data_IF_296951017120
#
_entry.id   IF_296951017120
#
_cell.length_a   1.000
_cell.length_b   1.000
_cell.length_c   1.000
_cell.angle_alpha   90.00
_cell.angle_beta   90.00
_cell.angle_gamma   90.00
#
_symmetry.space_group_name_H-M   'P 1'
#
loop_
_entity.id
_entity.type
_entity.pdbx_description
1 polymer ?
#
# COMPACT_ATOMS: atom_id res chain seq x y z
N UNK A 1 69.58 -9.44 -43.91
CA UNK A 1 68.53 -8.34 -43.10
C UNK A 1 67.35 -9.12 -42.50
N UNK A 2 67.53 -8.75 -41.11
CA UNK A 2 66.75 -9.36 -40.03
C UNK A 2 65.67 -8.83 -39.89
N UNK A 3 64.45 -9.63 -40.28
CA UNK A 3 62.81 -9.06 -39.95
C UNK A 3 62.74 -9.47 -38.27
N UNK A 4 61.96 -8.89 -37.59
CA UNK A 4 62.21 -8.73 -36.23
C UNK A 4 60.40 -9.05 -36.13
N UNK A 5 59.67 -9.98 -35.65
CA UNK A 5 58.50 -10.36 -35.40
C UNK A 5 58.29 -9.93 -34.05
N UNK A 6 57.42 -9.30 -33.79
CA UNK A 6 57.25 -8.62 -32.46
C UNK A 6 55.64 -9.49 -32.78
N UNK A 7 55.29 -10.24 -31.53
CA UNK A 7 54.43 -11.41 -31.11
C UNK A 7 53.89 -9.98 -30.23
N UNK A 8 52.20 -9.25 -30.41
CA UNK A 8 51.84 -8.52 -29.01
C UNK A 8 50.77 -9.91 -28.64
N UNK A 9 50.95 -10.61 -27.52
CA UNK A 9 50.54 -11.04 -26.91
C UNK A 9 49.23 -10.12 -26.22
N UNK A 10 47.96 -10.38 -26.95
CA UNK A 10 46.80 -9.64 -26.18
C UNK A 10 46.26 -10.39 -25.25
N UNK A 11 46.77 -10.49 -23.89
CA UNK A 11 46.24 -10.68 -22.37
C UNK A 11 44.89 -10.09 -22.61
N UNK A 12 43.67 -10.74 -22.56
CA UNK A 12 42.65 -10.95 -22.69
C UNK A 12 41.98 -11.27 -20.85
N UNK A 13 42.05 -10.41 -20.18
CA UNK A 13 41.84 -10.25 -18.74
C UNK A 13 39.98 -10.84 -18.52
N UNK A 14 39.74 -11.68 -18.96
CA UNK A 14 38.07 -11.79 -18.52
C UNK A 14 37.87 -11.72 -16.99
N UNK A 15 37.40 -10.10 -17.13
CA UNK A 15 36.82 -9.61 -15.42
C UNK A 15 34.98 -10.88 -15.42
N UNK A 16 35.37 -11.73 -15.03
CA UNK A 16 34.33 -12.30 -14.31
C UNK A 16 33.38 -11.37 -13.38
N UNK A 17 32.43 -10.73 -13.99
CA UNK A 17 31.61 -10.34 -12.87
C UNK A 17 31.03 -11.55 -12.22
N UNK A 18 31.50 -11.88 -11.06
CA UNK A 18 30.51 -12.66 -10.34
C UNK A 18 28.79 -11.57 -9.64
N UNK A 19 28.34 -11.51 -10.23
CA UNK A 19 27.16 -11.08 -9.82
C UNK A 19 26.50 -12.01 -8.42
N UNK A 20 27.03 -11.73 -7.30
CA UNK A 20 26.65 -12.29 -5.85
C UNK A 20 25.01 -12.21 -5.67
N UNK A 21 24.28 -13.27 -6.20
CA UNK A 21 22.98 -13.27 -5.58
C UNK A 21 22.98 -13.60 -3.92
N UNK A 22 23.26 -12.55 -2.95
CA UNK A 22 23.04 -12.20 -2.01
C UNK A 22 21.28 -12.75 -1.86
N UNK A 23 20.70 -14.07 -1.53
CA UNK A 23 20.08 -14.38 -1.33
C UNK A 23 20.14 -14.15 0.67
N UNK A 24 19.62 -12.42 0.45
CA UNK A 24 19.19 -12.23 1.49
C UNK A 24 17.89 -12.37 1.69
N UNK A 25 17.24 -13.76 2.63
CA UNK A 25 16.39 -13.90 3.41
C UNK A 25 15.88 -12.79 4.17
N UNK A 26 15.53 -11.72 3.47
CA UNK A 26 14.68 -10.77 4.17
C UNK A 26 13.77 -11.28 4.78
N UNK A 27 13.56 -11.26 5.67
CA UNK A 27 12.45 -11.77 6.14
C UNK A 27 11.53 -10.82 6.17
N UNK A 28 10.43 -11.00 5.78
CA UNK A 28 9.03 -9.71 5.16
C UNK A 28 8.49 -9.27 5.76
N UNK A 29 9.20 -8.74 7.31
CA UNK A 29 8.60 -8.46 8.07
C UNK A 29 7.88 -6.87 7.61
N UNK A 30 6.68 -6.69 7.83
CA UNK A 30 5.78 -5.53 7.85
C UNK A 30 6.70 -4.27 8.05
N UNK A 31 6.64 -3.29 7.99
CA UNK A 31 6.92 -1.91 8.79
C UNK A 31 5.68 -1.36 8.69
N UNK A 32 5.82 -0.49 9.55
CA UNK A 32 4.51 0.71 9.59
C UNK A 32 4.79 1.72 8.52
N UNK A 33 5.85 2.09 7.78
CA UNK A 33 6.09 2.79 6.74
C UNK A 33 5.53 2.44 5.39
N UNK A 34 5.25 0.92 5.41
CA UNK A 34 4.24 -0.11 4.55
C UNK A 34 3.29 0.21 4.21
N UNK A 35 2.65 0.07 5.60
CA UNK A 35 1.28 0.50 5.69
C UNK A 35 0.75 2.00 5.29
N UNK A 36 1.68 2.96 6.27
CA UNK A 36 1.61 4.33 5.48
C UNK A 36 1.46 4.64 4.64
N UNK A 37 2.04 3.91 3.25
CA UNK A 37 2.33 4.16 1.97
C UNK A 37 1.51 3.83 0.87
N UNK A 38 1.09 2.74 1.94
CA UNK A 38 -0.39 1.98 1.39
C UNK A 38 -1.81 2.65 1.82
N UNK A 39 -1.83 3.53 2.86
CA UNK A 39 -2.68 3.83 3.24
C UNK A 39 -3.26 5.01 2.72
N UNK A 40 -2.27 6.21 2.09
CA UNK A 40 -1.58 7.12 1.15
C UNK A 40 -2.41 7.16 0.23
N UNK A 41 -1.87 6.07 -0.82
CA UNK A 41 -2.49 5.53 -1.86
C UNK A 41 -4.14 5.25 -2.29
N UNK A 42 -4.34 4.84 -1.11
CA UNK A 42 -5.81 4.95 -1.22
C UNK A 42 -6.59 6.64 -1.25
N UNK A 43 -6.02 7.07 -0.17
CA UNK A 43 -6.52 8.48 0.47
C UNK A 43 -6.44 9.29 -0.98
N UNK A 44 -5.41 9.26 -1.27
CA UNK A 44 -5.10 9.92 -2.26
C UNK A 44 -5.67 9.49 -3.86
N UNK A 45 -5.87 8.37 -4.04
CA UNK A 45 -7.09 7.61 -4.98
C UNK A 45 -8.14 8.11 -4.80
N UNK A 46 -8.99 8.48 -3.62
CA UNK A 46 -10.29 9.22 -3.50
C UNK A 46 -10.54 9.99 -3.63
N UNK A 47 -9.15 10.68 -3.33
CA UNK A 47 -9.11 12.57 -3.22
C UNK A 47 -9.48 12.63 -5.13
N UNK A 48 -9.29 11.70 -5.72
CA UNK A 48 -8.98 12.53 -7.40
C UNK A 48 -10.84 12.15 -7.58
N UNK A 49 -11.76 11.94 -7.03
CA UNK A 49 -12.90 12.17 -6.98
C UNK A 49 -14.23 13.02 -6.49
N UNK A 50 -14.67 13.71 -6.96
CA UNK A 50 -15.78 14.90 -6.11
C UNK A 50 -17.04 14.58 -6.21
N UNK A 51 -17.66 14.50 -4.92
CA UNK A 51 -19.05 14.25 -4.98
C UNK A 51 -19.82 16.02 -5.19
N UNK A 52 -21.06 15.58 -5.23
CA UNK A 52 -21.98 16.68 -5.55
C UNK A 52 -23.19 16.44 -4.67
N UNK A 53 -24.50 17.38 -5.21
CA UNK A 53 -25.59 17.58 -4.51
C UNK A 53 -26.66 16.15 -4.95
N UNK A 54 -26.33 16.14 -6.62
CA UNK A 54 -26.20 14.86 -6.91
C UNK A 54 -25.42 13.35 -7.54
N UNK A 55 -24.12 13.67 -7.02
CA UNK A 55 -23.39 12.53 -6.72
C UNK A 55 -23.15 12.36 -4.94
N UNK A 56 -24.35 10.89 -4.64
CA UNK A 56 -23.77 10.34 -3.65
C UNK A 56 -22.73 10.29 -2.93
N UNK A 57 -22.08 9.86 -1.46
CA UNK A 57 -20.96 9.87 -1.08
C UNK A 57 -21.52 8.33 -0.48
N UNK A 58 -20.61 7.43 0.03
CA UNK A 58 -20.40 6.24 0.22
C UNK A 58 -19.13 5.78 1.45
N UNK A 59 -19.29 4.37 2.50
CA UNK A 59 -18.06 3.98 3.53
C UNK A 59 -17.75 2.86 2.63
N UNK A 60 -16.57 2.76 2.92
CA UNK A 60 -15.99 1.67 3.34
C UNK A 60 -15.08 0.83 4.58
N UNK A 61 -15.23 -0.33 5.28
CA UNK A 61 -14.33 -0.48 6.57
C UNK A 61 -12.70 -0.14 5.99
N UNK A 62 -12.31 0.08 7.11
CA UNK A 62 -10.71 0.21 6.45
C UNK A 62 -9.95 0.04 7.63
N UNK A 63 -8.78 -0.71 7.51
CA UNK A 63 -7.98 -0.97 8.50
C UNK A 63 -8.01 -2.51 9.50
N UNK A 64 -7.48 -2.95 10.32
CA UNK A 64 -7.72 -4.14 10.63
C UNK A 64 -7.48 -3.95 12.56
N UNK A 65 -8.15 -4.35 13.15
CA UNK A 65 -7.96 -4.31 14.70
C UNK A 65 -7.26 -5.59 14.89
N UNK A 66 -6.38 -5.66 15.93
CA UNK A 66 -5.63 -6.98 16.73
C UNK A 66 -6.98 -7.65 17.26
N UNK A 67 -7.95 -6.96 17.75
CA UNK A 67 -9.35 -8.06 18.57
C UNK A 67 -10.04 -8.68 17.30
N UNK A 68 -9.98 -8.12 15.45
CA UNK A 68 -10.67 -7.78 14.77
C UNK A 68 -12.03 -6.59 14.78
N UNK A 69 -12.25 -6.90 12.90
CA UNK A 69 -12.65 -5.82 12.75
C UNK A 69 -12.19 -4.61 12.59
N UNK A 70 -12.77 -3.71 11.73
CA UNK A 70 -12.44 -2.30 11.21
C UNK A 70 -11.65 -1.12 12.26
N UNK A 71 -10.63 -0.30 12.08
CA UNK A 71 -9.85 0.46 12.38
C UNK A 71 -11.03 1.95 12.63
N UNK A 72 -11.25 2.17 11.51
CA UNK A 72 -12.12 3.20 10.80
C UNK A 72 -13.19 3.36 9.83
N UNK A 73 -14.03 3.74 9.27
CA UNK A 73 -14.31 4.05 7.94
C UNK A 73 -14.00 4.91 6.72
N UNK A 74 -13.82 4.80 5.47
CA UNK A 74 -13.21 5.27 4.44
C UNK A 74 -14.50 5.99 3.79
N UNK A 75 -14.78 7.14 3.84
CA UNK A 75 -15.95 7.70 3.03
C UNK A 75 -15.55 8.55 1.43
N UNK A 76 -16.72 8.27 0.39
CA UNK A 76 -16.04 8.36 -1.01
C UNK A 76 -17.21 8.65 -1.72
N UNK A 77 -17.30 9.48 -2.81
CA UNK A 77 -18.22 9.68 -3.71
C UNK A 77 -18.44 8.52 -4.46
N UNK A 78 -20.13 8.60 -4.84
CA UNK A 78 -20.18 7.22 -5.72
C UNK A 78 -19.48 7.18 -7.08
N UNK A 79 -18.70 7.59 -7.61
CA UNK A 79 -18.18 7.84 -9.01
C UNK A 79 -16.90 7.41 -8.96
N UNK A 80 -16.47 6.64 -7.51
CA UNK A 80 -15.45 6.00 -7.45
C UNK A 80 -15.82 4.40 -7.99
N UNK A 81 -14.87 4.17 -8.59
CA UNK A 81 -14.61 2.64 -8.99
C UNK A 81 -14.52 1.54 -7.66
N UNK A 82 -15.79 1.06 -7.10
CA UNK A 82 -15.78 0.46 -6.21
C UNK A 82 -15.00 -0.72 -6.18
N UNK A 83 -15.22 -1.72 -6.83
CA UNK A 83 -14.37 -2.75 -7.32
C UNK A 83 -12.42 -2.24 -6.80
N UNK A 84 -12.37 -1.45 -7.77
CA UNK A 84 -11.29 -1.03 -7.34
C UNK A 84 -10.55 -0.83 -6.13
N UNK A 85 -11.47 0.04 -5.37
CA UNK A 85 -11.27 0.57 -4.18
C UNK A 85 -11.36 -0.29 -3.01
N UNK A 86 -12.47 -1.66 -3.36
CA UNK A 86 -12.66 -2.61 -2.29
C UNK A 86 -11.24 -3.50 -2.36
N UNK A 87 -10.82 -3.58 -3.68
CA UNK A 87 -9.19 -4.35 -3.88
C UNK A 87 -8.40 -3.63 -3.12
N UNK A 88 -7.83 -2.58 -3.03
CA UNK A 88 -6.90 -1.61 -2.83
C UNK A 88 -6.90 -1.67 -1.04
N UNK A 89 -8.43 -1.76 -0.55
CA UNK A 89 -8.26 -1.56 1.22
C UNK A 89 -8.45 -3.18 0.99
N UNK A 90 -9.21 -4.10 0.42
CA UNK A 90 -8.67 -5.15 1.05
C UNK A 90 -7.26 -5.84 1.52
N UNK A 91 -6.36 -5.18 0.20
CA UNK A 91 -5.17 -5.51 0.66
C UNK A 91 -4.60 -4.96 1.44
N UNK A 92 -4.39 -3.49 1.90
CA UNK A 92 -4.48 -2.81 2.77
C UNK A 92 -4.96 -3.48 4.61
N UNK A 93 -5.99 -4.01 4.22
CA UNK A 93 -6.54 -4.86 5.81
C UNK A 93 -6.05 -5.91 5.84
N UNK A 94 -5.54 -6.88 4.89
CA UNK A 94 -5.09 -8.24 5.58
C UNK A 94 -3.73 -8.06 5.69
N UNK A 95 -2.51 -6.97 4.74
CA UNK A 95 -1.43 -6.58 5.37
C UNK A 95 -1.31 -5.73 6.90
N UNK A 96 -2.53 -4.97 7.19
CA UNK A 96 -2.27 -4.49 8.73
C UNK A 96 -2.92 -5.50 9.35
N UNK A 97 -3.62 -7.11 9.58
CA UNK A 97 -4.18 -8.07 10.28
C UNK A 97 -2.41 -8.61 10.09
N UNK A 98 -1.68 -8.53 9.67
CA UNK A 98 -0.51 -9.20 9.05
C UNK A 98 0.24 -8.89 10.61
N UNK A 99 0.38 -7.60 9.78
CA UNK A 99 1.28 -6.81 11.06
C UNK A 99 1.07 -6.73 12.40
N UNK A 100 -0.01 -6.71 13.01
CA UNK A 100 -0.68 -6.70 14.26
C UNK A 100 -0.38 -8.25 14.34
N UNK A 101 -0.26 -9.02 14.26
CA UNK A 101 0.06 -10.24 14.26
C UNK A 101 1.88 -10.30 14.74
N UNK A 102 2.27 -9.89 13.84
CA UNK A 102 4.07 -9.61 13.68
C UNK A 102 4.34 -9.28 15.29
N UNK A 103 3.67 -7.73 15.31
CA UNK A 103 3.84 -6.62 16.54
C UNK A 103 3.76 -7.23 17.68
N UNK A 104 2.53 -8.23 18.03
CA UNK A 104 1.46 -8.94 18.99
C UNK A 104 1.11 -7.59 19.19
N UNK A 105 0.40 -6.57 18.14
CA UNK A 105 -0.24 -5.60 19.04
C UNK A 105 -1.68 -5.95 19.74
N UNK A 106 -1.93 -5.07 20.34
CA UNK A 106 -3.25 -5.04 21.52
C UNK A 106 -4.00 -3.79 20.80
N UNK A 107 -5.45 -3.79 20.99
CA UNK A 107 -6.46 -3.20 20.36
C UNK A 107 -7.17 -2.79 21.47
N UNK A 108 -8.17 -1.94 21.94
CA UNK A 108 -9.63 -2.66 22.33
C UNK A 108 -10.49 -3.22 21.82
N UNK A 109 -11.23 -4.18 21.86
CA UNK A 109 -12.37 -4.90 21.84
C UNK A 109 -13.86 -3.96 20.71
N UNK A 110 -13.63 -2.80 21.15
CA UNK A 110 -14.94 -2.13 21.08
C UNK A 110 -15.29 -2.14 19.28
N UNK A 111 -16.41 -2.19 19.18
CA UNK A 111 -16.86 -2.22 17.62
C UNK A 111 -17.08 -0.61 17.41
N UNK A 112 -16.05 -0.90 16.00
CA UNK A 112 -16.74 0.55 14.69
C UNK A 112 -17.14 0.27 14.17
N UNK A 113 -18.72 1.47 14.32
CA UNK A 113 -19.81 1.10 13.37
C UNK A 113 -19.31 1.85 12.44
N UNK A 114 -19.96 1.73 10.92
CA UNK A 114 -20.26 2.38 10.05
C UNK A 114 -20.94 4.07 10.16
N UNK A 115 -20.41 5.23 9.44
CA UNK A 115 -21.03 6.32 9.66
C UNK A 115 -22.29 6.43 9.58
N UNK A 116 -23.11 7.00 10.42
CA UNK A 116 -25.15 6.99 9.95
C UNK A 116 -25.23 8.36 9.22
N UNK A 117 -24.67 9.25 9.12
CA UNK A 117 -24.36 10.16 8.21
C UNK A 117 -23.16 10.57 7.46
N UNK A 118 -23.72 10.59 6.16
CA UNK A 118 -22.37 10.95 5.42
C UNK A 118 -22.92 11.52 4.60
N UNK A 119 -22.46 13.21 4.25
CA UNK A 119 -22.85 14.17 2.87
C UNK A 119 -21.53 14.95 2.60
N UNK A 120 -21.51 15.18 1.41
CA UNK A 120 -20.97 16.28 0.09
C UNK A 120 -20.49 17.62 1.23
N UNK A 121 -19.62 18.00 1.46
CA UNK A 121 -18.74 19.69 1.57
C UNK A 121 -17.82 19.66 0.63
N UNK A 122 -17.84 20.91 0.15
CA UNK A 122 -16.96 21.60 -0.58
C UNK A 122 -16.37 20.52 -1.53
N UNK A 123 -17.29 19.51 -2.04
CA UNK A 123 -17.09 18.71 -3.69
C UNK A 123 -16.10 17.53 -2.80
N UNK A 124 -15.85 17.18 -1.18
CA UNK A 124 -15.70 16.35 -0.47
C UNK A 124 -16.68 14.92 0.25
N UNK A 125 -16.77 14.10 0.13
CA UNK A 125 -17.59 13.09 1.13
C UNK A 125 -16.88 13.75 2.65
N UNK A 126 -17.87 13.50 3.25
CA UNK A 126 -17.50 13.74 5.04
C UNK A 126 -18.62 13.36 5.82
N UNK A 127 -18.33 12.59 6.58
CA UNK A 127 -19.10 12.23 7.69
C UNK A 127 -19.45 13.77 8.99
N UNK A 128 -21.08 13.57 9.08
CA UNK A 128 -21.43 14.28 9.71
C UNK A 128 -22.03 14.11 11.13
N UNK A 129 -21.42 14.66 11.96
CA UNK A 129 -21.85 14.83 13.22
C UNK A 129 -23.62 14.94 13.63
#
# INVERSE_FOLDING_TARGET
MKSIFFKSLLVIVFFNIQCSKSDSKTSNLITIQQLEVKKQEIVSYISRFNCSATVGCNSIAFGSKACGGPKEYLVFPNTVDLDFLRNKVNQYNALEAQYNIQTNAVSDCMLVMPPENIGCVNNVCTILD
#
